data_IF_399638613278
#
_entry.id   IF_399638613278
#
_cell.length_a   1.000
_cell.length_b   1.000
_cell.length_c   1.000
_cell.angle_alpha   90.00
_cell.angle_beta   90.00
_cell.angle_gamma   90.00
#
_symmetry.space_group_name_H-M   'P 1'
#
loop_
_entity.id
_entity.type
_entity.pdbx_description
1 polymer ?
#
# COMPACT_ATOMS: atom_id res chain seq x y z
N UNK A 1 -13.38 -6.69 3.98
CA UNK A 1 -13.55 -5.28 2.46
C UNK A 1 -12.83 -5.09 1.19
N UNK A 2 -14.00 -4.87 0.70
CA UNK A 2 -12.82 -4.45 -0.93
C UNK A 2 -13.07 -2.86 -1.26
N UNK A 3 -11.39 -2.39 -1.35
CA UNK A 3 -11.51 -0.98 -1.59
C UNK A 3 -10.76 -0.86 -3.64
N UNK A 4 -10.65 -0.12 -3.53
CA UNK A 4 -10.00 0.73 -4.98
C UNK A 4 -8.59 1.26 -4.20
N UNK A 5 -7.49 0.92 -5.64
CA UNK A 5 -6.71 1.29 -5.55
C UNK A 5 -6.45 2.04 -7.35
N UNK A 6 -6.50 3.71 -6.81
CA UNK A 6 -6.05 4.25 -7.96
C UNK A 6 -4.72 4.37 -8.16
N UNK A 7 -3.93 4.00 -9.66
CA UNK A 7 -2.58 3.97 -10.10
C UNK A 7 -2.04 4.95 -11.08
N UNK A 8 -0.88 5.73 -10.66
CA UNK A 8 -0.52 6.41 -11.76
C UNK A 8 0.84 5.68 -12.19
N UNK A 9 0.80 5.40 -13.64
CA UNK A 9 2.66 5.37 -13.74
C UNK A 9 3.22 6.56 -14.38
N UNK A 10 4.14 6.58 -14.23
CA UNK A 10 5.48 7.49 -14.49
C UNK A 10 5.58 8.05 -16.09
N UNK A 11 5.35 6.92 -16.63
CA UNK A 11 5.17 6.54 -18.20
C UNK A 11 3.83 6.62 -19.06
N UNK A 12 2.55 6.86 -18.22
CA UNK A 12 0.97 6.92 -18.85
C UNK A 12 0.81 8.60 -18.65
N UNK A 13 -0.07 9.03 -19.13
CA UNK A 13 -1.14 9.83 -18.75
C UNK A 13 -2.55 10.08 -18.65
N UNK A 14 -2.78 8.42 -17.81
CA UNK A 14 -3.82 7.78 -17.46
C UNK A 14 -3.35 7.19 -16.03
N UNK A 15 -4.65 7.32 -15.36
CA UNK A 15 -5.17 6.35 -14.09
C UNK A 15 -5.42 4.90 -14.23
N UNK A 16 -5.29 4.42 -13.67
CA UNK A 16 -6.02 2.61 -14.08
C UNK A 16 -6.11 2.54 -12.28
N UNK A 17 -7.38 2.19 -12.10
CA UNK A 17 -8.44 1.63 -11.10
C UNK A 17 -8.05 0.02 -10.82
N UNK A 18 -7.67 -0.34 -9.57
CA UNK A 18 -7.75 -1.73 -9.64
C UNK A 18 -8.47 -2.08 -8.35
N UNK A 19 -9.74 -3.46 -8.16
CA UNK A 19 -10.17 -3.33 -7.01
C UNK A 19 -9.36 -4.58 -6.19
N UNK A 20 -9.23 -4.01 -4.88
CA UNK A 20 -8.55 -5.05 -4.35
C UNK A 20 -9.69 -5.43 -3.41
N UNK A 21 -9.52 -7.18 -2.53
CA UNK A 21 -10.16 -7.71 -1.25
C UNK A 21 -9.61 -7.91 -0.90
N UNK A 22 -9.69 -7.22 1.31
CA UNK A 22 -8.80 -7.93 2.07
C UNK A 22 -10.06 -8.26 3.09
N UNK A 23 -9.23 -9.77 3.46
CA UNK A 23 -9.71 -10.03 5.10
C UNK A 23 -9.89 -9.00 5.66
N UNK A 24 -11.02 -9.11 6.60
CA UNK A 24 -11.23 -8.26 8.01
C UNK A 24 -11.78 -6.85 7.69
N UNK A 25 -12.03 -6.57 8.93
CA UNK A 25 -12.94 -5.07 9.39
C UNK A 25 -11.34 -4.40 9.28
N UNK A 26 -11.03 -3.10 8.74
CA UNK A 26 -10.06 -1.74 8.97
C UNK A 26 -10.06 -1.41 9.98
N UNK A 27 -10.95 -1.49 10.88
CA UNK A 27 -11.04 -0.75 12.52
C UNK A 27 -10.54 -2.15 13.33
N UNK A 28 -10.49 -3.36 12.60
CA UNK A 28 -9.42 -4.49 13.10
C UNK A 28 -8.15 -4.72 13.25
N UNK A 29 -7.53 -4.39 12.16
CA UNK A 29 -6.40 -4.75 10.94
C UNK A 29 -5.29 -5.04 12.20
N UNK A 30 -4.53 -5.42 11.93
CA UNK A 30 -3.35 -6.35 12.81
C UNK A 30 -1.77 -5.55 11.89
N UNK A 31 -1.01 -5.97 12.33
CA UNK A 31 0.15 -5.17 11.36
C UNK A 31 0.23 -6.19 10.66
N UNK A 32 -0.17 -7.58 10.43
CA UNK A 32 -0.08 -8.60 9.14
C UNK A 32 -0.74 -8.25 8.49
N UNK A 33 -2.00 -7.47 8.74
CA UNK A 33 -3.03 -6.99 7.44
C UNK A 33 -2.53 -5.97 6.73
N UNK A 34 -1.79 -4.94 7.59
CA UNK A 34 -1.69 -3.49 6.50
C UNK A 34 -0.47 -4.07 5.85
N UNK A 35 0.66 -5.28 6.57
CA UNK A 35 1.50 -5.61 5.66
C UNK A 35 1.36 -6.62 4.50
N UNK A 36 -0.04 -6.86 4.11
CA UNK A 36 -0.64 -7.56 3.05
C UNK A 36 -1.40 -6.30 2.23
N UNK A 37 -2.15 -5.13 2.86
CA UNK A 37 -2.25 -4.41 2.13
C UNK A 37 -0.91 -3.18 1.25
N UNK A 38 -0.28 -3.37 2.33
CA UNK A 38 1.05 -2.40 1.45
C UNK A 38 1.46 -3.07 0.49
N UNK A 39 1.82 -5.02 0.85
CA UNK A 39 2.57 -5.48 -0.35
C UNK A 39 1.42 -5.48 -1.62
N UNK A 40 0.05 -6.23 -1.31
CA UNK A 40 -0.87 -5.98 -2.79
C UNK A 40 -0.93 -4.22 -3.24
N UNK A 41 -0.72 -2.99 -2.71
CA UNK A 41 -0.77 -2.29 -3.79
C UNK A 41 0.59 -1.60 -4.56
N UNK A 42 1.55 -2.39 -3.80
CA UNK A 42 2.58 -2.25 -4.56
C UNK A 42 3.23 -3.45 -5.56
N UNK A 43 2.09 -4.53 -5.72
CA UNK A 43 1.95 -5.87 -6.59
C UNK A 43 1.10 -4.74 -7.35
N UNK A 44 0.05 -4.20 -7.43
CA UNK A 44 -1.01 -3.14 -8.28
C UNK A 44 -0.42 -2.20 -9.10
N UNK A 45 0.74 -1.96 -8.89
CA UNK A 45 1.65 -0.89 -9.40
C UNK A 45 2.20 -1.74 -10.36
N UNK A 46 3.11 -2.51 -9.94
CA UNK A 46 3.58 -4.16 -10.66
C UNK A 46 2.91 -4.72 -11.46
N UNK A 47 1.36 -4.83 -11.62
CA UNK A 47 0.61 -5.61 -12.49
C UNK A 47 0.24 -4.16 -13.30
N UNK A 48 0.07 -3.15 -13.16
CA UNK A 48 -0.16 -2.12 -14.49
C UNK A 48 0.80 -2.18 -14.88
N UNK A 49 2.00 -1.90 -14.65
CA UNK A 49 3.81 -1.33 -15.18
C UNK A 49 4.29 -2.70 -16.03
N UNK A 50 3.75 -3.88 -15.42
CA UNK A 50 4.12 -5.09 -16.29
C UNK A 50 3.36 -6.22 -16.17
N UNK A 51 2.49 -6.23 -16.97
CA UNK A 51 1.26 -6.89 -17.69
C UNK A 51 1.34 -8.49 -17.30
N UNK A 52 2.24 -8.19 -18.36
CA UNK A 52 2.97 -10.14 -18.71
C UNK A 52 3.84 -10.93 -18.10
N UNK A 53 3.67 -10.13 -16.98
CA UNK A 53 4.42 -11.12 -15.94
C UNK A 53 4.67 -12.06 -15.33
N UNK A 54 5.09 -13.02 -15.08
CA UNK A 54 4.60 -14.59 -14.32
C UNK A 54 5.14 -14.69 -13.42
N UNK A 55 6.41 -13.75 -12.77
CA UNK A 55 6.38 -14.16 -11.53
C UNK A 55 6.75 -12.18 -10.63
N UNK A 56 5.84 -12.25 -9.93
CA UNK A 56 5.93 -11.05 -8.97
C UNK A 56 6.51 -10.94 -7.81
N UNK A 57 7.12 -10.30 -7.47
CA UNK A 57 7.89 -10.34 -6.02
C UNK A 57 7.70 -8.55 -5.85
N UNK A 58 7.13 -8.11 -4.37
CA UNK A 58 7.77 -6.70 -3.99
C UNK A 58 8.14 -7.00 -2.47
N UNK A 59 8.91 -5.71 -2.40
CA UNK A 59 9.44 -5.93 -1.08
C UNK A 59 9.01 -4.55 -0.37
N UNK A 60 8.67 -4.34 1.15
CA UNK A 60 8.20 -2.91 2.27
C UNK A 60 9.69 -2.31 1.74
N UNK A 61 10.18 -1.54 0.77
CA UNK A 61 11.26 -0.51 1.50
C UNK A 61 11.24 0.18 -0.33
N UNK A 62 11.84 1.24 -0.14
CA UNK A 62 12.28 1.95 -1.61
C UNK A 62 11.08 2.94 -2.54
N UNK A 63 9.71 3.42 -0.94
CA UNK A 63 8.62 3.92 -1.19
C UNK A 63 8.62 4.80 -0.61
N UNK A 64 7.88 5.97 -0.15
CA UNK A 64 7.43 7.19 -0.04
C UNK A 64 6.06 6.66 0.29
N UNK A 65 5.20 6.81 1.85
CA UNK A 65 4.50 6.64 2.03
C UNK A 65 3.19 7.89 2.91
N UNK A 66 1.99 7.96 2.75
CA UNK A 66 1.35 8.74 3.82
C UNK A 66 0.09 8.66 3.64
N UNK A 67 -0.75 8.63 5.35
CA UNK A 67 -2.09 8.48 5.26
C UNK A 67 -2.50 9.60 5.49
N UNK A 68 -3.60 10.21 4.95
CA UNK A 68 -4.39 11.26 4.63
C UNK A 68 -5.77 11.22 4.67
N UNK A 69 -6.61 12.32 5.35
CA UNK A 69 -8.23 12.01 5.27
C UNK A 69 -8.54 12.05 4.55
N UNK A 70 -9.94 11.22 3.90
CA UNK A 70 -10.92 11.70 3.08
C UNK A 70 -12.10 11.37 3.80
N UNK A 71 -13.06 11.70 2.34
CA UNK A 71 -14.40 11.23 2.59
C UNK A 71 -14.64 9.88 3.45
N UNK A 72 -15.30 9.42 3.61
CA UNK A 72 -15.58 7.96 4.55
C UNK A 72 -14.16 7.08 5.47
N UNK A 73 -13.65 8.46 5.49
CA UNK A 73 -11.83 7.85 6.30
C UNK A 73 -10.78 8.22 6.09
N UNK A 74 -9.91 7.23 5.61
CA UNK A 74 -8.47 7.33 5.42
C UNK A 74 -8.01 6.66 4.50
N UNK A 75 -7.18 7.33 2.92
CA UNK A 75 -6.40 6.82 2.30
C UNK A 75 -5.35 6.52 2.20
N UNK A 76 -4.46 5.41 2.02
CA UNK A 76 -2.98 5.47 2.02
C UNK A 76 -2.19 5.70 0.21
N UNK A 77 -1.45 6.63 0.14
CA UNK A 77 -1.10 7.01 -0.67
C UNK A 77 0.57 6.50 -1.07
N UNK A 78 1.34 5.59 -1.69
CA UNK A 78 2.09 5.07 -2.46
C UNK A 78 2.52 5.93 -2.85
N UNK A 79 4.19 6.17 -3.24
CA UNK A 79 4.63 6.61 -4.16
C UNK A 79 6.15 5.53 -3.95
N UNK A 80 6.69 5.27 -5.50
CA UNK A 80 7.67 4.59 -6.14
C UNK A 80 8.31 5.51 -7.43
N UNK A 81 9.35 5.13 -7.64
CA UNK A 81 10.28 5.84 -8.86
C UNK A 81 9.31 5.60 -10.15
N UNK A 82 8.68 4.75 -9.96
CA UNK A 82 8.25 4.58 -11.89
C UNK A 82 6.74 5.04 -11.61
N UNK A 83 5.54 5.39 -10.39
CA UNK A 83 4.71 5.68 -10.42
C UNK A 83 3.95 5.59 -8.88
N UNK A 84 3.01 6.33 -8.92
CA UNK A 84 1.94 6.32 -7.43
C UNK A 84 0.96 5.25 -7.11
N UNK A 85 0.29 5.45 -6.41
CA UNK A 85 -1.11 4.61 -5.99
C UNK A 85 -1.73 5.35 -4.86
N UNK A 86 -3.09 5.60 -5.07
CA UNK A 86 -3.83 5.61 -3.68
C UNK A 86 -4.90 4.15 -3.21
N UNK A 87 -4.91 4.60 -1.92
CA UNK A 87 -5.98 3.15 -1.65
C UNK A 87 -6.57 3.67 -0.71
N UNK A 88 -7.97 3.22 -0.92
CA UNK A 88 -9.24 3.26 -0.03
C UNK A 88 -10.56 4.24 -0.45
N UNK A 89 -11.24 4.62 0.33
CA UNK A 89 -11.25 4.59 1.74
C UNK A 89 -11.27 3.88 2.50
N UNK A 90 -10.40 3.88 3.94
CA UNK A 90 -10.62 2.94 5.27
C UNK A 90 -11.48 3.70 6.21
N UNK A 91 -12.46 3.35 6.57
CA UNK A 91 -12.99 3.37 7.79
C UNK A 91 -12.42 3.43 8.86
N UNK A 92 -11.12 4.33 9.62
CA UNK A 92 -10.76 4.52 10.45
C UNK A 92 -9.75 5.84 10.81
N UNK A 93 -9.25 5.81 11.70
CA UNK A 93 -8.62 7.07 12.40
C UNK A 93 -7.24 7.05 11.93
N UNK A 94 -6.62 8.26 10.84
CA UNK A 94 -5.36 8.30 10.37
C UNK A 94 -4.23 8.34 11.09
N UNK A 95 -3.93 7.97 12.59
CA UNK A 95 -3.34 7.95 13.61
C UNK A 95 -3.29 6.83 13.86
N UNK A 96 -3.74 5.79 13.74
CA UNK A 96 -4.28 4.51 14.16
C UNK A 96 -3.77 3.72 12.76
N UNK A 97 -3.88 4.11 11.70
CA UNK A 97 -3.36 3.79 10.33
C UNK A 97 -1.66 3.93 10.83
N UNK A 98 -1.35 5.10 10.26
CA UNK A 98 0.01 5.66 10.68
C UNK A 98 0.92 4.87 11.72
N UNK A 99 0.49 4.13 12.65
CA UNK A 99 1.00 3.68 13.72
C UNK A 99 1.31 2.32 13.55
N UNK A 100 0.24 2.00 12.64
CA UNK A 100 0.32 0.01 11.95
C UNK A 100 1.28 -0.15 10.82
N UNK A 101 1.34 1.11 10.18
CA UNK A 101 2.38 1.34 8.73
C UNK A 101 3.71 1.09 9.43
N UNK A 102 3.65 2.18 10.37
CA UNK A 102 5.37 2.59 11.11
C UNK A 102 5.64 0.74 11.79
N UNK A 103 4.88 0.29 12.34
CA UNK A 103 5.14 -0.88 13.89
C UNK A 103 5.51 -1.77 11.89
N UNK A 104 4.64 -1.90 10.84
CA UNK A 104 4.72 -2.74 9.84
C UNK A 104 6.55 -3.04 9.29
N UNK A 105 6.66 -1.17 9.11
CA UNK A 105 7.63 -0.56 8.62
C UNK A 105 9.24 -1.23 8.96
N UNK A 106 9.06 -0.76 10.65
CA UNK A 106 9.75 -0.92 11.50
C UNK A 106 10.50 -2.39 11.93
N UNK A 107 9.90 -3.21 11.59
CA UNK A 107 9.50 -5.28 11.80
C UNK A 107 10.70 -5.21 10.65
N UNK A 108 10.41 -4.72 9.44
CA UNK A 108 10.91 -5.25 7.87
C UNK A 108 12.67 -5.12 8.16
N UNK A 109 13.05 -4.03 8.56
CA UNK A 109 14.41 -3.75 8.68
C UNK A 109 15.02 -4.81 9.09
N UNK A 110 16.59 -5.09 8.58
CA UNK A 110 17.57 -5.88 9.17
C UNK A 110 17.93 -5.73 10.33
N UNK A 111 17.99 -6.28 11.54
CA UNK A 111 18.45 -6.17 12.73
C UNK A 111 20.21 -5.76 12.73
N UNK A 112 20.80 -4.88 13.37
CA UNK A 112 21.80 -4.08 13.12
C UNK A 112 22.73 -5.43 13.27
N UNK A 113 23.75 -5.95 12.63
CA UNK A 113 24.73 -6.66 12.86
C UNK A 113 26.18 -6.07 13.42
N UNK A 114 26.78 -6.15 14.79
CA UNK A 114 27.33 -5.88 15.92
C UNK A 114 27.97 -6.55 15.39
N UNK A 115 29.15 -6.44 14.47
CA UNK A 115 30.48 -6.89 14.81
C UNK A 115 31.66 -6.86 15.74
#
# INVERSE_FOLDING_TARGET
MTFDVEIVLRDRNYAVTETLTQPGEPTQWTERDVESVLKEILLSIDRVKNPEATERHVSLRGFSWIVEPSEGGVVIAIEIPTGAAVAGPFPMAQESLDRLIDSVLASTRPKPVIH
#
